data_IF_501795170555
#
_entry.id   IF_501795170555
#
_cell.length_a   1.000
_cell.length_b   1.000
_cell.length_c   1.000
_cell.angle_alpha   90.00
_cell.angle_beta   90.00
_cell.angle_gamma   90.00
#
_symmetry.space_group_name_H-M   'P 1'
#
loop_
_entity.id
_entity.type
_entity.pdbx_description
1 polymer ?
#
# COMPACT_ATOMS: atom_id res chain seq x y z
N UNK A 1 30.69 6.72 -4.30
CA UNK A 1 30.56 8.26 -3.49
C UNK A 1 29.27 8.36 -2.65
N UNK A 2 29.76 8.23 -1.10
CA UNK A 2 28.85 8.80 -0.23
C UNK A 2 28.36 10.01 -0.06
N UNK A 3 27.42 10.30 -0.99
CA UNK A 3 27.08 11.87 -0.67
C UNK A 3 26.59 12.19 0.58
N UNK A 4 27.45 12.92 1.11
CA UNK A 4 27.25 13.76 2.51
C UNK A 4 25.62 14.17 2.50
N UNK A 5 25.22 13.46 3.96
CA UNK A 5 23.41 13.52 3.95
C UNK A 5 23.22 15.21 4.76
N UNK A 6 22.65 16.49 4.25
CA UNK A 6 22.33 17.74 4.52
C UNK A 6 21.92 17.58 6.39
N UNK A 7 21.70 17.80 7.18
CA UNK A 7 20.95 17.69 8.01
C UNK A 7 19.51 18.80 8.33
N UNK A 8 18.32 18.50 8.46
CA UNK A 8 17.48 19.40 8.44
C UNK A 8 17.85 20.73 8.80
N UNK A 9 18.59 21.10 9.89
CA UNK A 9 18.71 22.82 10.82
C UNK A 9 19.69 23.04 9.27
N UNK A 10 20.82 22.52 8.74
CA UNK A 10 21.76 22.89 7.49
C UNK A 10 20.86 23.52 6.69
N UNK A 11 20.05 22.70 6.11
CA UNK A 11 18.56 23.09 5.15
C UNK A 11 17.90 23.90 5.29
N UNK A 12 17.62 24.39 6.51
CA UNK A 12 16.58 25.54 6.89
C UNK A 12 17.17 26.35 7.18
N UNK A 13 18.65 26.63 7.84
CA UNK A 13 19.98 27.86 7.70
C UNK A 13 20.32 28.63 5.90
N UNK A 14 19.88 27.31 5.03
CA UNK A 14 20.39 27.92 3.84
C UNK A 14 19.14 28.52 3.41
N UNK A 15 18.72 28.03 3.44
CA UNK A 15 16.41 28.46 3.04
C UNK A 15 16.40 30.07 3.97
N UNK A 16 16.56 29.71 5.11
CA UNK A 16 16.42 31.14 5.81
C UNK A 16 17.75 32.28 5.29
N UNK A 17 18.55 31.96 4.72
CA UNK A 17 19.50 32.63 4.45
C UNK A 17 19.28 33.13 2.46
N UNK A 18 18.60 32.33 1.96
CA UNK A 18 17.88 32.71 0.86
C UNK A 18 16.97 33.85 1.28
N UNK A 19 15.88 33.47 2.29
CA UNK A 19 14.78 34.26 2.91
C UNK A 19 14.91 35.46 2.94
N UNK A 20 16.30 35.56 3.72
CA UNK A 20 17.14 36.94 3.88
C UNK A 20 17.09 37.57 2.41
N UNK A 21 17.37 37.51 1.63
CA UNK A 21 17.59 38.02 0.13
C UNK A 21 19.06 37.66 -0.31
N UNK A 22 19.77 36.67 0.03
CA UNK A 22 21.36 36.31 -0.79
C UNK A 22 20.52 35.41 -1.93
N UNK A 23 21.60 36.19 -3.31
CA UNK A 23 21.89 35.20 -4.01
C UNK A 23 22.05 34.00 -4.17
N UNK A 24 20.84 33.63 -5.11
CA UNK A 24 20.78 31.68 -4.88
C UNK A 24 22.23 31.10 -5.61
N UNK A 25 23.15 32.08 -6.89
CA UNK A 25 24.52 32.06 -6.60
C UNK A 25 25.49 32.41 -5.84
N UNK A 26 25.17 33.04 -4.69
CA UNK A 26 26.45 32.75 -2.92
C UNK A 26 25.94 31.61 -2.17
N UNK A 27 24.92 31.26 -2.67
CA UNK A 27 24.22 29.87 -1.44
C UNK A 27 25.04 28.91 -2.08
N UNK A 28 24.81 28.70 -3.56
CA UNK A 28 25.07 27.59 -3.86
C UNK A 28 26.97 27.73 -3.84
N UNK A 29 27.30 28.93 -4.05
CA UNK A 29 29.09 28.50 -3.94
C UNK A 29 29.48 28.43 -2.48
N UNK A 30 28.70 28.83 -1.71
CA UNK A 30 28.60 28.80 -0.17
C UNK A 30 28.88 27.60 0.63
N UNK A 31 27.75 26.86 0.38
CA UNK A 31 26.89 25.64 0.52
C UNK A 31 27.61 24.34 -0.16
N UNK A 32 28.64 24.80 -1.05
CA UNK A 32 28.88 23.57 -2.68
C UNK A 32 27.85 23.06 -2.94
N UNK A 33 26.56 23.37 -3.07
CA UNK A 33 25.33 22.86 -3.67
C UNK A 33 24.97 23.29 -5.12
N UNK A 34 24.15 22.81 -5.74
CA UNK A 34 23.79 22.93 -7.25
C UNK A 34 22.16 24.02 -7.14
N UNK A 35 22.18 24.57 -7.89
CA UNK A 35 20.87 25.92 -7.86
C UNK A 35 19.33 24.58 -8.18
N UNK A 36 19.39 23.57 -8.63
CA UNK A 36 19.12 22.67 -8.21
C UNK A 36 18.19 21.91 -6.99
N UNK A 37 19.00 21.67 -6.60
CA UNK A 37 19.20 21.60 -5.02
C UNK A 37 18.33 22.41 -4.01
N UNK A 38 19.12 23.73 -4.46
CA UNK A 38 18.01 24.87 -3.68
C UNK A 38 16.60 25.00 -4.12
N UNK A 39 16.08 24.84 -5.17
CA UNK A 39 15.28 25.07 -5.26
C UNK A 39 14.11 24.15 -4.96
N UNK A 40 14.48 22.74 -5.30
CA UNK A 40 13.66 21.72 -4.55
C UNK A 40 13.77 21.63 -3.13
N UNK A 41 14.40 22.04 -2.08
CA UNK A 41 14.34 22.30 -1.02
C UNK A 41 13.25 23.52 -0.81
N UNK A 42 13.41 24.25 -1.90
CA UNK A 42 12.69 25.36 -1.29
C UNK A 42 10.86 25.10 -1.67
N UNK A 43 10.66 24.38 -2.63
CA UNK A 43 9.38 23.74 -3.00
C UNK A 43 8.53 22.17 -2.06
N UNK A 44 9.80 22.22 -1.10
CA UNK A 44 9.24 20.92 -0.39
C UNK A 44 9.23 21.38 1.07
N UNK A 45 10.43 22.23 1.37
CA UNK A 45 10.21 22.57 3.02
C UNK A 45 10.23 24.38 3.49
N UNK A 46 9.61 24.93 2.32
CA UNK A 46 8.77 26.42 2.54
C UNK A 46 8.06 26.33 3.74
N UNK A 47 8.23 27.42 4.65
CA UNK A 47 7.27 27.46 5.51
C UNK A 47 7.57 26.48 6.41
N UNK A 48 8.18 25.62 6.39
CA UNK A 48 8.67 24.29 7.96
C UNK A 48 9.75 25.02 8.52
N UNK A 49 9.70 24.34 9.74
CA UNK A 49 10.57 24.51 10.63
C UNK A 49 11.14 23.76 10.77
N UNK A 50 12.77 23.53 11.67
CA UNK A 50 13.54 22.45 11.73
C UNK A 50 12.88 21.07 11.68
N UNK A 51 12.11 21.14 13.51
CA UNK A 51 11.32 19.56 13.67
C UNK A 51 10.53 19.50 12.76
N UNK A 52 9.77 19.70 12.03
CA UNK A 52 8.93 19.88 10.85
C UNK A 52 9.53 18.97 9.10
N UNK A 53 10.85 19.84 9.19
CA UNK A 53 11.33 18.85 7.73
C UNK A 53 12.43 17.74 8.84
N UNK A 54 12.39 17.43 9.70
CA UNK A 54 13.08 16.33 10.32
C UNK A 54 11.48 15.14 10.55
N UNK A 55 10.29 15.59 11.01
CA UNK A 55 9.34 14.82 11.28
C UNK A 55 8.62 14.35 9.16
N UNK A 56 9.23 15.33 8.48
CA UNK A 56 8.72 15.18 7.27
C UNK A 56 9.66 13.76 6.81
N UNK A 57 10.95 13.94 6.82
CA UNK A 57 11.99 13.10 6.09
C UNK A 57 11.20 11.44 6.73
N UNK A 58 11.22 11.45 8.50
CA UNK A 58 10.84 10.40 9.16
C UNK A 58 9.56 10.06 7.78
N UNK A 59 9.05 10.09 8.49
CA UNK A 59 7.36 10.28 7.59
C UNK A 59 7.84 9.50 6.11
N UNK A 60 8.72 10.54 5.57
CA UNK A 60 8.85 9.84 3.98
C UNK A 60 10.07 8.35 4.11
N UNK A 61 10.86 8.45 5.22
CA UNK A 61 11.18 7.35 4.91
C UNK A 61 9.89 6.05 5.71
N UNK A 62 9.77 5.87 6.20
CA UNK A 62 8.36 5.16 6.80
C UNK A 62 7.38 4.79 5.28
N UNK A 63 7.13 6.09 4.73
CA UNK A 63 6.45 5.77 3.60
C UNK A 63 6.64 5.26 2.80
N UNK A 64 7.88 5.24 2.07
CA UNK A 64 8.65 4.67 1.50
C UNK A 64 8.71 3.10 1.96
N UNK A 65 9.14 2.66 2.89
CA UNK A 65 9.15 1.44 3.44
C UNK A 65 7.30 0.73 3.09
N UNK A 66 6.74 0.74 4.04
CA UNK A 66 5.13 0.85 3.25
C UNK A 66 5.10 0.79 2.05
N UNK A 67 5.54 1.73 1.29
CA UNK A 67 5.10 1.54 0.24
C UNK A 67 6.02 0.35 -0.73
N UNK A 68 7.30 -0.24 -0.64
CA UNK A 68 7.80 -1.15 -0.73
C UNK A 68 7.20 -2.59 -0.06
N UNK A 69 7.00 -2.45 0.63
CA UNK A 69 6.11 -3.52 1.37
C UNK A 69 4.61 -4.31 0.77
N UNK A 70 4.05 -2.98 0.61
CA UNK A 70 2.57 -3.04 -0.04
C UNK A 70 2.55 -3.36 -1.62
N UNK A 71 3.91 -2.84 -2.26
CA UNK A 71 4.10 -3.50 -3.43
C UNK A 71 4.31 -5.10 -3.88
N UNK A 72 5.22 -5.39 -2.70
CA UNK A 72 5.40 -7.08 -2.42
C UNK A 72 4.18 -7.52 -2.56
N UNK A 73 3.55 -6.66 -1.38
CA UNK A 73 2.00 -7.98 -1.35
C UNK A 73 0.98 -7.95 -2.16
N UNK A 74 0.99 -6.67 -3.31
CA UNK A 74 -0.05 -6.61 -4.14
C UNK A 74 0.55 -7.46 -4.99
N UNK A 75 1.69 -7.59 -5.26
CA UNK A 75 2.04 -8.68 -6.46
C UNK A 75 1.90 -9.95 -6.03
N UNK A 76 1.95 -10.34 -4.95
CA UNK A 76 1.78 -11.65 -4.46
C UNK A 76 -0.01 -11.99 -4.21
N UNK A 77 -0.31 -11.12 -3.73
CA UNK A 77 -2.17 -10.92 -4.28
C UNK A 77 -2.16 -11.23 -5.50
N UNK A 78 -1.60 -10.87 -6.33
CA UNK A 78 -2.33 -11.09 -7.94
C UNK A 78 -1.65 -11.94 -8.48
N UNK A 79 -0.08 -12.60 -8.32
CA UNK A 79 0.07 -13.88 -8.48
C UNK A 79 -1.08 -15.11 -7.98
N UNK A 80 -1.12 -15.22 -6.64
CA UNK A 80 -1.79 -15.81 -6.22
C UNK A 80 -3.16 -16.46 -6.62
N UNK A 81 -3.75 -14.91 -7.21
CA UNK A 81 -4.87 -15.21 -8.06
C UNK A 81 -5.13 -15.08 -9.36
N UNK A 82 -3.46 -15.28 -10.16
CA UNK A 82 -3.99 -16.12 -11.18
C UNK A 82 -3.72 -17.42 -11.00
N UNK A 83 -2.89 -17.86 -10.25
CA UNK A 83 -2.96 -19.27 -9.64
C UNK A 83 -4.42 -19.73 -9.55
N UNK A 84 -4.63 -19.33 -8.69
CA UNK A 84 -6.44 -19.70 -8.85
C UNK A 84 -6.82 -19.72 -9.66
N UNK A 85 -7.05 -18.82 -10.57
CA UNK A 85 -7.64 -18.57 -12.08
C UNK A 85 -7.52 -20.01 -12.88
N UNK A 86 -5.71 -20.53 -12.98
CA UNK A 86 -5.32 -21.21 -13.78
C UNK A 86 -6.16 -23.29 -13.14
N UNK A 87 -6.11 -23.16 -11.96
CA UNK A 87 -6.72 -24.07 -11.43
C UNK A 87 -8.08 -24.47 -11.21
N UNK A 88 -9.17 -24.08 -12.39
CA UNK A 88 -10.26 -24.00 -12.74
C UNK A 88 -11.63 -24.90 -11.90
N UNK A 89 -11.46 -23.95 -10.62
CA UNK A 89 -12.06 -24.89 -9.73
C UNK A 89 -13.64 -24.84 -10.36
N UNK A 90 -14.54 -25.96 -9.71
CA UNK A 90 -15.54 -26.05 -9.97
C UNK A 90 -16.76 -24.99 -8.68
N UNK A 91 -17.88 -24.88 -9.16
CA UNK A 91 -18.67 -24.13 -8.57
C UNK A 91 -18.76 -24.88 -7.36
N UNK A 92 -19.02 -25.80 -7.00
CA UNK A 92 -18.97 -26.60 -5.87
C UNK A 92 -17.51 -26.22 -4.33
N UNK A 93 -16.55 -26.53 -5.71
CA UNK A 93 -15.61 -26.09 -4.63
C UNK A 93 -15.22 -24.95 -4.67
N UNK A 94 -15.66 -24.29 -5.07
CA UNK A 94 -15.41 -22.32 -5.09
C UNK A 94 -16.46 -22.66 -3.36
N UNK A 95 -17.84 -22.48 -3.43
CA UNK A 95 -19.02 -22.66 -2.63
C UNK A 95 -18.28 -23.05 -1.27
N UNK A 96 -17.45 -24.09 -1.29
CA UNK A 96 -17.27 -24.86 0.16
C UNK A 96 -15.99 -24.19 0.82
N UNK A 97 -15.19 -23.55 -0.21
CA UNK A 97 -14.18 -22.49 0.22
C UNK A 97 -14.60 -21.33 0.37
N UNK A 98 -15.66 -20.59 0.37
CA UNK A 98 -16.12 -19.47 0.75
C UNK A 98 -16.96 -19.92 1.76
N UNK A 99 -17.33 -20.98 2.33
CA UNK A 99 -17.78 -21.39 3.89
C UNK A 99 -16.80 -21.38 4.53
N UNK A 100 -15.83 -22.44 4.56
CA UNK A 100 -14.62 -22.63 5.02
C UNK A 100 -13.71 -21.13 5.39
N UNK A 101 -14.03 -20.15 4.50
CA UNK A 101 -12.95 -18.87 4.85
C UNK A 101 -13.52 -18.36 5.34
N UNK A 102 -15.29 -18.34 5.73
CA UNK A 102 -15.94 -17.69 6.68
C UNK A 102 -15.86 -18.47 7.84
N UNK A 103 -15.80 -19.60 8.00
CA UNK A 103 -16.00 -20.65 9.56
C UNK A 103 -14.87 -20.44 10.41
N UNK A 104 -13.89 -19.89 9.51
CA UNK A 104 -12.09 -19.36 9.86
C UNK A 104 -11.79 -17.92 10.07
N UNK A 105 -12.86 -16.78 10.16
CA UNK A 105 -12.89 -15.90 10.04
C UNK A 105 -12.05 -15.05 9.41
N UNK A 106 -11.21 -15.47 8.00
CA UNK A 106 -10.41 -14.95 7.34
C UNK A 106 -11.13 -13.93 6.48
N UNK A 107 -11.98 -13.91 5.76
CA UNK A 107 -12.75 -12.55 5.63
C UNK A 107 -14.05 -13.10 5.03
N UNK A 108 -15.13 -12.01 4.66
CA UNK A 108 -16.76 -12.02 4.88
C UNK A 108 -16.82 -12.60 3.56
N UNK A 109 -17.88 -13.85 3.15
CA UNK A 109 -18.34 -14.54 2.35
C UNK A 109 -18.23 -13.93 0.89
N UNK A 110 -18.90 -12.01 1.14
CA UNK A 110 -18.90 -11.55 -0.25
C UNK A 110 -17.07 -11.05 -0.60
N UNK A 111 -16.33 -11.19 0.15
CA UNK A 111 -15.15 -10.81 -0.03
C UNK A 111 -14.69 -12.21 -1.04
N UNK A 112 -14.73 -12.88 -0.26
CA UNK A 112 -14.35 -14.34 -0.64
C UNK A 112 -14.86 -14.50 -1.86
N UNK A 113 -16.28 -14.53 -2.31
CA UNK A 113 -16.67 -14.31 -3.93
C UNK A 113 -16.20 -13.56 -4.68
N UNK A 114 -15.87 -12.55 -4.35
CA UNK A 114 -15.54 -11.85 -5.55
C UNK A 114 -14.24 -12.04 -5.58
N UNK A 115 -13.08 -12.56 -4.42
CA UNK A 115 -11.92 -13.27 -5.27
C UNK A 115 -12.01 -14.42 -5.76
N UNK A 116 -12.92 -15.40 -5.35
CA UNK A 116 -13.14 -16.47 -6.26
C UNK A 116 -13.55 -16.78 -7.77
N UNK A 117 -14.05 -15.18 -8.01
CA UNK A 117 -15.13 -14.99 -9.19
C UNK A 117 -16.57 -15.62 -9.19
N UNK A 118 -16.98 -16.22 -7.91
CA UNK A 118 -18.26 -16.64 -8.21
C UNK A 118 -19.65 -15.78 -7.69
N UNK A 119 -20.89 -15.91 -8.20
CA UNK A 119 -21.87 -15.23 -8.30
C UNK A 119 -22.37 -15.74 -6.61
N UNK A 120 -22.60 -14.18 -6.30
CA UNK A 120 -23.73 -14.83 -4.69
C UNK A 120 -24.54 -15.71 -4.83
N UNK A 121 -25.48 -15.61 -6.00
CA UNK A 121 -26.33 -16.49 -5.78
C UNK A 121 -26.12 -17.88 -6.47
N UNK A 122 -25.51 -18.18 -7.00
CA UNK A 122 -24.96 -19.91 -7.01
C UNK A 122 -24.25 -19.88 -5.53
N UNK A 123 -23.91 -19.56 -4.36
CA UNK A 123 -23.79 -19.64 -3.14
C UNK A 123 -24.81 -19.81 -2.60
N UNK A 124 -25.98 -19.18 -2.46
CA UNK A 124 -27.24 -19.41 -2.02
C UNK A 124 -27.88 -20.78 -2.26
N UNK A 125 -27.67 -20.84 -4.04
CA UNK A 125 -28.40 -22.22 -4.95
C UNK A 125 -27.97 -23.02 -4.10
N UNK A 126 -26.24 -23.40 -3.95
CA UNK A 126 -25.86 -24.27 -3.00
C UNK A 126 -26.29 -24.93 -1.84
N UNK A 127 -26.20 -23.82 -1.17
CA UNK A 127 -26.79 -23.66 0.63
C UNK A 127 -28.23 -24.17 0.57
N UNK A 128 -28.97 -24.22 -0.29
CA UNK A 128 -30.63 -23.90 -0.19
C UNK A 128 -30.25 -26.05 -0.92
N UNK A 129 -29.65 -26.61 -2.60
CA UNK A 129 -29.24 -27.71 -1.93
C UNK A 129 -28.85 -28.72 -1.08
N UNK A 130 -27.76 -28.32 -0.48
CA UNK A 130 -27.38 -28.75 0.22
C UNK A 130 -28.34 -29.04 1.76
N UNK A 131 -29.27 -28.28 1.66
CA UNK A 131 -30.77 -28.34 3.02
C UNK A 131 -31.16 -29.23 2.29
N UNK A 132 -31.91 -29.13 1.60
CA UNK A 132 -33.14 -30.21 0.68
C UNK A 132 -32.26 -31.56 0.59
N UNK A 133 -31.53 -31.99 0.25
CA UNK A 133 -30.81 -33.28 0.21
C UNK A 133 -30.35 -33.76 1.74
N UNK A 134 -29.80 -32.98 2.76
CA UNK A 134 -29.75 -33.52 4.29
C UNK A 134 -31.16 -33.54 4.56
N UNK A 135 -32.43 -33.07 4.32
CA UNK A 135 -33.64 -33.40 4.98
C UNK A 135 -34.03 -35.06 3.94
N UNK A 136 -33.66 -35.37 2.68
CA UNK A 136 -34.49 -36.74 1.65
C UNK A 136 -33.89 -37.80 2.56
N UNK A 137 -32.59 -37.32 2.94
CA UNK A 137 -31.37 -38.25 3.84
C UNK A 137 -31.71 -39.03 5.00
N UNK A 138 -32.81 -37.85 5.55
CA UNK A 138 -32.91 -37.98 7.65
C UNK A 138 -34.17 -38.78 7.13
N UNK A 139 -34.73 -38.53 6.28
CA UNK A 139 -36.23 -39.53 6.23
C UNK A 139 -36.40 -40.61 5.25
N UNK A 140 -35.23 -41.55 5.13
CA UNK A 140 -35.02 -42.48 5.23
C UNK A 140 -34.04 -43.25 6.33
#
# INVERSE_FOLDING_TARGET
MRKRKWSARQRRAVLNAWDAGRTVLELCKKHDISRATLYLWKEIYTGMSTEAIERWDKLARERAVFQRQLKCAKADRALLQAVLQTLELTVEQKCRLVRWSRAQHLSSATRTCVLLRLSRSKLKLDAMNEAQFSHENKQQ
#
